data_IF_685716329887
#
_entry.id   IF_685716329887
#
_cell.length_a   1.000
_cell.length_b   1.000
_cell.length_c   1.000
_cell.angle_alpha   90.00
_cell.angle_beta   90.00
_cell.angle_gamma   90.00
#
_symmetry.space_group_name_H-M   'P 1'
#
loop_
_entity.id
_entity.type
_entity.pdbx_description
1 polymer ?
#
# COMPACT_ATOMS: atom_id res chain seq x y z
N UNK A 1 25.92 3.02 -37.12
CA UNK A 1 25.92 2.92 -35.67
C UNK A 1 25.12 2.51 -35.37
N UNK A 2 23.46 2.95 -35.67
CA UNK A 2 22.39 2.82 -35.32
C UNK A 2 21.42 1.84 -35.35
N UNK A 3 21.48 0.49 -35.92
CA UNK A 3 20.47 0.06 -36.39
C UNK A 3 21.38 -1.33 -34.59
N UNK A 4 21.78 -1.57 -34.36
CA UNK A 4 22.69 -2.26 -33.42
C UNK A 4 22.15 -1.76 -31.86
N UNK A 5 22.12 -0.37 -31.57
CA UNK A 5 21.65 0.77 -30.34
C UNK A 5 20.29 0.18 -30.54
N UNK A 6 19.28 0.43 -31.57
CA UNK A 6 17.70 0.23 -32.09
C UNK A 6 17.84 -1.25 -31.27
N UNK A 7 18.29 -2.39 -31.85
CA UNK A 7 18.18 -3.81 -31.27
C UNK A 7 18.70 -4.14 -29.75
N UNK A 8 19.40 -3.68 -29.28
CA UNK A 8 19.27 -3.65 -27.69
C UNK A 8 18.40 -2.91 -26.71
N UNK A 9 18.32 -2.32 -27.20
CA UNK A 9 16.80 -0.96 -26.80
C UNK A 9 15.55 -1.85 -27.05
N UNK A 10 15.61 -2.38 -28.07
CA UNK A 10 14.12 -3.29 -28.30
C UNK A 10 14.39 -4.60 -27.54
N UNK A 11 15.75 -5.19 -27.64
CA UNK A 11 15.52 -6.47 -26.70
C UNK A 11 15.28 -6.19 -25.39
N UNK A 12 15.83 -4.96 -24.61
CA UNK A 12 15.47 -4.42 -23.16
C UNK A 12 13.57 -4.35 -23.08
N UNK A 13 13.13 -4.72 -24.11
CA UNK A 13 11.21 -4.42 -23.85
C UNK A 13 10.60 -5.78 -23.68
N UNK A 14 11.30 -7.06 -23.84
CA UNK A 14 10.43 -8.11 -23.54
C UNK A 14 10.12 -8.42 -21.84
N UNK A 15 8.61 -7.82 -21.84
CA UNK A 15 8.07 -7.77 -20.47
C UNK A 15 7.11 -8.98 -20.48
N UNK A 16 7.81 -9.87 -20.36
CA UNK A 16 6.90 -11.25 -19.87
C UNK A 16 5.45 -10.65 -19.18
N UNK A 17 4.72 -10.95 -19.83
CA UNK A 17 2.76 -10.37 -19.70
C UNK A 17 2.46 -11.89 -19.16
N UNK A 18 2.42 -12.04 -17.84
CA UNK A 18 1.60 -12.74 -16.94
C UNK A 18 0.54 -12.18 -16.72
N UNK A 19 -0.71 -12.36 -17.10
CA UNK A 19 -1.81 -11.97 -16.87
C UNK A 19 -2.51 -12.66 -15.86
N UNK A 20 -3.11 -11.75 -14.66
CA UNK A 20 -3.25 -11.84 -13.65
C UNK A 20 -2.55 -11.16 -12.24
N UNK A 21 -2.95 -11.13 -10.89
CA UNK A 21 -1.68 -10.17 -9.49
C UNK A 21 -2.21 -11.20 -8.73
N UNK A 22 -3.72 -11.39 -8.54
CA UNK A 22 -3.91 -12.48 -7.39
C UNK A 22 -2.88 -13.80 -7.47
N UNK A 23 -2.60 -14.34 -6.03
CA UNK A 23 -1.99 -15.36 -5.87
C UNK A 23 -0.52 -15.61 -6.38
N UNK A 24 0.23 -14.68 -6.82
CA UNK A 24 1.69 -14.84 -7.96
C UNK A 24 2.64 -14.47 -7.21
N UNK A 25 2.58 -13.82 -5.95
CA UNK A 25 3.96 -13.55 -4.98
C UNK A 25 3.25 -13.78 -3.82
N UNK A 26 4.43 -14.16 -2.63
CA UNK A 26 4.00 -14.27 -1.20
C UNK A 26 4.07 -13.25 -0.29
N UNK A 27 3.80 -13.18 0.46
CA UNK A 27 4.21 -11.83 1.21
C UNK A 27 3.38 -10.63 1.23
N UNK A 28 2.11 -10.65 0.56
CA UNK A 28 1.59 -10.24 -0.19
C UNK A 28 0.46 -9.19 1.05
N UNK A 29 0.84 -9.16 2.35
CA UNK A 29 0.77 -8.24 3.42
C UNK A 29 1.43 -7.15 3.77
N UNK A 30 2.84 -7.22 3.15
CA UNK A 30 3.64 -5.70 2.55
C UNK A 30 2.86 -4.83 2.20
N UNK A 31 1.66 -4.86 1.15
CA UNK A 31 1.32 -3.95 0.51
C UNK A 31 0.13 -3.57 0.83
N UNK A 32 -0.25 -4.50 1.87
CA UNK A 32 -1.75 -3.95 2.86
C UNK A 32 -1.31 -2.26 3.02
N UNK A 33 -2.91 -1.76 3.44
CA UNK A 33 -2.31 -0.39 3.62
C UNK A 33 -2.50 -0.25 5.12
N UNK A 34 -0.90 0.55 5.38
CA UNK A 34 -0.39 0.30 6.65
C UNK A 34 -0.97 1.38 8.28
N UNK A 35 -2.36 2.61 7.71
CA UNK A 35 -2.60 3.40 8.81
C UNK A 35 -3.80 3.72 8.16
N UNK A 36 -5.23 4.30 9.22
CA UNK A 36 -6.20 4.61 8.41
C UNK A 36 -5.82 6.20 7.83
N UNK A 37 -4.90 7.05 7.72
CA UNK A 37 -5.11 8.08 7.12
C UNK A 37 -4.98 7.61 5.73
N UNK A 38 -3.52 6.56 5.73
CA UNK A 38 -3.97 6.24 4.03
C UNK A 38 -4.91 5.53 3.32
N UNK A 39 -5.57 4.86 4.57
CA UNK A 39 -6.90 4.17 3.83
C UNK A 39 -7.99 5.11 3.82
N UNK A 40 -8.21 5.95 4.02
CA UNK A 40 -9.14 7.04 4.23
C UNK A 40 -8.80 7.63 3.21
N UNK A 41 -7.60 7.74 2.65
CA UNK A 41 -7.28 8.48 1.17
C UNK A 41 -7.52 7.63 -0.12
N UNK A 42 -8.15 6.20 -0.04
CA UNK A 42 -7.78 5.05 -1.25
C UNK A 42 -7.09 4.29 -1.15
N UNK A 43 -6.37 4.20 -0.19
CA UNK A 43 -5.17 2.69 0.68
C UNK A 43 -3.60 3.43 0.62
N UNK A 44 -3.34 3.70 -0.87
CA UNK A 44 -1.67 3.75 -1.25
C UNK A 44 -1.57 5.51 -1.13
N UNK A 45 -1.06 5.58 -0.30
CA UNK A 45 -0.92 7.03 -0.22
C UNK A 45 1.06 7.38 -0.14
N UNK A 46 1.46 7.62 -0.49
CA UNK A 46 3.27 7.45 -0.67
C UNK A 46 3.67 9.20 -0.12
N UNK A 47 2.72 9.89 -0.70
CA UNK A 47 2.77 11.84 -0.83
C UNK A 47 3.19 12.42 1.20
N UNK A 48 3.00 11.44 1.28
CA UNK A 48 3.18 12.33 3.05
C UNK A 48 4.66 12.62 3.92
N UNK A 49 4.69 14.39 4.04
CA UNK A 49 6.19 14.61 4.36
C UNK A 49 5.72 15.72 6.01
N UNK A 50 5.59 14.62 6.90
CA UNK A 50 4.94 15.13 8.17
C UNK A 50 5.84 14.56 9.42
N UNK A 51 4.61 14.31 10.10
CA UNK A 51 5.55 14.05 11.62
C UNK A 51 5.38 12.77 11.92
N UNK A 52 4.07 11.57 11.27
CA UNK A 52 3.73 10.53 11.35
C UNK A 52 4.82 9.62 10.92
N UNK A 53 5.46 8.28 11.44
CA UNK A 53 6.32 7.27 11.35
C UNK A 53 5.94 6.82 10.08
N UNK A 54 4.43 6.05 10.29
CA UNK A 54 4.27 5.09 9.52
C UNK A 54 4.57 5.53 7.99
N UNK A 55 4.59 6.44 7.61
CA UNK A 55 5.03 6.70 5.97
C UNK A 55 6.56 5.79 6.25
N UNK A 56 7.15 6.50 6.59
CA UNK A 56 8.68 5.69 6.49
C UNK A 56 8.47 4.31 6.39
N UNK A 57 7.46 3.37 6.74
CA UNK A 57 7.43 1.78 6.10
C UNK A 57 6.56 1.86 4.86
N UNK A 58 6.15 2.89 4.05
CA UNK A 58 5.66 2.84 2.68
C UNK A 58 6.44 3.45 1.89
N UNK A 59 6.80 4.55 2.37
CA UNK A 59 7.55 5.45 1.22
C UNK A 59 9.06 6.16 2.47
N UNK A 60 10.37 5.50 1.99
CA UNK A 60 11.33 5.71 3.03
C UNK A 60 11.81 7.19 2.71
N UNK A 61 11.94 7.60 1.38
CA UNK A 61 11.72 9.10 1.27
C UNK A 61 11.47 9.85 2.08
N UNK A 62 10.25 9.64 2.45
CA UNK A 62 9.39 10.69 3.13
C UNK A 62 9.73 10.64 5.03
N UNK A 63 10.61 9.49 5.20
CA UNK A 63 11.76 9.77 6.26
C UNK A 63 11.84 11.79 7.15
N UNK A 64 11.64 12.09 7.55
CA UNK A 64 11.94 13.14 8.13
C UNK A 64 12.16 13.76 9.79
N UNK A 65 12.47 14.64 10.00
CA UNK A 65 12.98 15.19 11.38
C UNK A 65 11.66 15.75 12.16
N UNK A 66 10.40 15.81 11.12
CA UNK A 66 9.37 15.87 12.44
C UNK A 66 8.59 14.86 12.54
N UNK A 67 9.48 13.60 12.13
CA UNK A 67 9.20 12.26 12.78
C UNK A 67 9.58 12.27 14.23
N UNK A 68 10.79 12.43 14.51
CA UNK A 68 11.79 12.72 15.80
C UNK A 68 10.53 11.93 16.87
N UNK A 69 10.84 11.44 17.79
CA UNK A 69 9.70 10.57 18.99
C UNK A 69 8.65 10.75 18.67
N UNK A 70 8.40 10.59 17.17
CA UNK A 70 7.11 9.92 16.93
C UNK A 70 6.70 8.16 17.25
N UNK A 71 5.65 8.29 18.08
CA UNK A 71 5.59 6.80 17.96
C UNK A 71 3.39 6.69 17.08
N UNK A 72 3.52 5.69 16.39
CA UNK A 72 2.37 5.42 15.81
C UNK A 72 2.26 4.48 15.65
N UNK A 73 0.75 3.89 15.85
CA UNK A 73 0.39 2.50 16.45
C UNK A 73 -1.00 2.24 16.02
N UNK A 74 -1.03 1.42 14.74
CA UNK A 74 -2.34 0.92 14.07
C UNK A 74 -2.85 -0.59 13.88
N UNK A 75 -4.09 -0.48 13.91
CA UNK A 75 -4.86 -1.89 14.15
C UNK A 75 -5.91 -1.74 12.72
N UNK A 76 -6.00 -2.73 11.64
CA UNK A 76 -7.45 -2.93 11.40
C UNK A 76 -7.80 -3.95 11.77
N UNK A 77 -9.40 -4.20 11.95
CA UNK A 77 -10.24 -5.34 11.41
C UNK A 77 -10.36 -5.60 10.24
N UNK A 78 -9.90 -6.46 9.51
CA UNK A 78 -10.33 -7.00 8.57
C UNK A 78 -11.01 -7.65 7.70
N UNK A 79 -11.45 -8.04 6.59
CA UNK A 79 -12.70 -9.31 6.49
C UNK A 79 -12.06 -10.79 7.04
N UNK A 80 -13.23 -11.54 7.08
CA UNK A 80 -13.41 -12.88 7.60
C UNK A 80 -11.70 -13.33 8.82
N UNK A 81 -12.49 -12.37 9.77
CA UNK A 81 -11.45 -12.59 11.24
C UNK A 81 -10.22 -12.34 10.96
N UNK A 82 -9.68 -11.62 9.72
CA UNK A 82 -8.40 -11.45 9.56
C UNK A 82 -7.86 -9.51 10.28
N UNK A 83 -6.66 -9.89 11.09
CA UNK A 83 -6.36 -8.66 11.80
C UNK A 83 -5.08 -8.29 11.24
N UNK A 84 -4.76 -7.35 11.03
CA UNK A 84 -3.43 -6.87 11.11
C UNK A 84 -3.04 -5.41 11.48
N UNK A 85 -2.01 -5.15 12.28
CA UNK A 85 -1.10 -3.99 12.31
C UNK A 85 0.26 -3.71 12.17
N UNK A 86 0.25 -1.85 12.04
CA UNK A 86 1.60 -1.54 12.26
C UNK A 86 1.71 -0.68 13.40
N UNK A 87 3.47 -0.55 14.00
CA UNK A 87 4.30 -0.32 14.65
C UNK A 87 5.41 0.75 14.58
N UNK A 88 5.42 1.99 14.16
CA UNK A 88 6.27 2.98 13.62
C UNK A 88 7.08 3.86 14.91
N UNK A 89 8.03 3.57 14.79
CA UNK A 89 8.98 4.56 15.52
C UNK A 89 9.84 5.17 14.97
N UNK A 90 10.36 6.70 15.04
CA UNK A 90 11.13 7.67 14.26
C UNK A 90 12.35 8.07 15.17
N UNK A 91 13.64 8.30 15.31
CA UNK A 91 14.41 9.31 16.10
C UNK A 91 15.42 9.68 15.42
N UNK A 92 15.62 11.23 16.33
CA UNK A 92 16.72 11.92 15.27
C UNK A 92 17.89 11.63 15.77
N UNK A 93 19.07 10.92 15.54
CA UNK A 93 20.34 10.07 16.24
C UNK A 93 21.14 11.44 16.63
N UNK A 94 21.27 12.12 15.48
CA UNK A 94 22.25 13.75 15.35
C UNK A 94 21.73 14.64 13.80
N UNK A 95 22.72 15.51 13.83
CA UNK A 95 22.54 16.13 12.84
C UNK A 95 23.59 15.69 11.04
N UNK A 96 23.89 14.56 11.25
CA UNK A 96 24.77 13.88 9.95
C UNK A 96 24.21 12.68 9.76
N UNK A 97 23.69 12.08 10.85
CA UNK A 97 23.29 10.79 10.72
C UNK A 97 21.48 11.00 10.73
N UNK A 98 20.73 12.09 10.99
CA UNK A 98 19.34 12.51 10.89
C UNK A 98 18.77 12.00 11.34
N UNK A 99 17.37 11.11 10.42
CA UNK A 99 16.49 10.23 11.61
C UNK A 99 16.79 8.46 11.43
N UNK A 100 16.84 7.92 12.28
CA UNK A 100 16.39 6.60 12.06
C UNK A 100 14.94 6.43 12.42
N UNK A 101 14.59 5.60 11.23
CA UNK A 101 13.28 4.84 11.42
C UNK A 101 13.44 3.35 11.73
N UNK A 102 11.83 2.76 12.19
CA UNK A 102 11.89 1.15 12.86
C UNK A 102 10.22 1.09 12.27
N UNK A 103 10.11 0.45 12.29
CA UNK A 103 8.55 -0.26 12.42
C UNK A 103 8.41 -2.08 11.96
N UNK A 104 7.12 -2.20 12.45
CA UNK A 104 6.78 -4.01 12.12
C UNK A 104 5.62 -3.23 12.04
N UNK A 105 5.68 -4.69 10.72
CA UNK A 105 3.78 -5.15 10.24
C UNK A 105 3.25 -6.13 10.14
N UNK A 106 2.05 -6.50 11.12
CA UNK A 106 1.92 -7.77 11.68
C UNK A 106 0.92 -8.19 10.90
N UNK A 107 0.29 -9.46 10.61
CA UNK A 107 -0.95 -9.98 10.14
C UNK A 107 -1.23 -11.49 10.52
N UNK A 108 -2.57 -11.64 11.11
CA UNK A 108 -3.01 -12.94 11.81
C UNK A 108 -4.15 -13.12 10.43
N UNK A 109 -4.43 -14.57 10.29
CA UNK A 109 -5.12 -14.45 8.85
C UNK A 109 -6.52 -15.28 9.74
N UNK A 110 -6.56 -15.38 11.39
CA UNK A 110 -8.02 -16.22 12.43
C UNK A 110 -7.51 -17.28 11.67
N UNK A 111 -8.37 -18.03 12.64
CA UNK A 111 -8.49 -19.51 12.82
C UNK A 111 -9.61 -20.24 11.29
N UNK A 112 -8.63 -21.22 11.20
CA UNK A 112 -9.65 -21.67 9.64
C UNK A 112 -9.94 -23.10 10.20
N UNK A 113 -11.66 -23.65 10.16
CA UNK A 113 -11.60 -25.04 9.97
C UNK A 113 -10.72 -25.58 9.29
N UNK A 114 -10.31 -27.12 9.90
CA UNK A 114 -9.99 -28.00 9.30
C UNK A 114 -10.94 -29.30 8.50
N UNK A 115 -10.62 -29.66 7.38
CA UNK A 115 -11.45 -30.71 7.19
C UNK A 115 -10.74 -31.82 5.98
N UNK A 116 -11.09 -33.62 6.10
CA UNK A 116 -10.48 -34.14 5.76
C UNK A 116 -10.99 -33.73 4.40
N UNK A 117 -10.80 -34.95 2.91
CA UNK A 117 -10.90 -34.88 1.78
C UNK A 117 -12.15 -36.03 1.84
N UNK A 118 -13.07 -36.48 2.84
CA UNK A 118 -14.38 -37.25 2.95
C UNK A 118 -14.90 -36.19 3.77
N UNK A 119 -14.50 -35.03 4.59
CA UNK A 119 -15.84 -34.27 4.81
C UNK A 119 -15.49 -34.02 6.33
N UNK A 120 -14.87 -35.24 7.16
CA UNK A 120 -14.47 -35.26 8.73
C UNK A 120 -13.91 -33.77 8.92
N UNK A 121 -14.10 -32.89 9.92
CA UNK A 121 -13.49 -32.34 10.87
C UNK A 121 -12.20 -32.96 11.29
N UNK A 122 -11.39 -31.90 11.28
CA UNK A 122 -9.06 -31.92 11.52
C UNK A 122 -9.32 -30.93 12.55
N UNK A 123 -8.06 -30.86 12.52
CA UNK A 123 -7.67 -29.77 13.83
C UNK A 123 -7.97 -28.25 12.97
N UNK A 124 -8.41 -27.29 13.70
CA UNK A 124 -8.12 -25.85 13.43
C UNK A 124 -6.74 -25.65 13.02
N UNK A 125 -6.51 -24.60 11.37
CA UNK A 125 -5.21 -23.91 11.17
C UNK A 125 -5.40 -22.82 11.32
N UNK A 126 -4.09 -21.96 11.43
CA UNK A 126 -3.89 -20.46 11.54
C UNK A 126 -2.76 -20.12 10.93
N UNK A 127 -2.85 -18.84 10.66
CA UNK A 127 -1.41 -18.31 9.82
C UNK A 127 -1.11 -17.03 10.18
N UNK A 128 0.35 -16.54 10.35
CA UNK A 128 0.38 -15.41 10.40
C UNK A 128 1.87 -15.06 10.24
N UNK A 129 1.77 -13.57 9.74
CA UNK A 129 3.07 -13.07 9.61
C UNK A 129 3.69 -11.73 9.73
N UNK A 130 5.07 -11.48 9.71
CA UNK A 130 5.17 -9.95 10.45
C UNK A 130 6.60 -9.73 9.46
N UNK A 131 6.91 -8.33 9.18
CA UNK A 131 7.75 -7.87 8.75
C UNK A 131 8.20 -6.65 9.87
N UNK A 132 9.88 -6.96 10.36
CA UNK A 132 10.71 -5.52 10.50
C UNK A 132 11.15 -4.94 9.73
N UNK A 133 10.73 -3.85 10.02
CA UNK A 133 11.50 -2.67 8.96
C UNK A 133 12.25 -1.45 9.59
N UNK A 134 13.53 -1.47 8.85
CA UNK A 134 14.55 -0.47 9.41
C UNK A 134 14.55 0.81 8.30
N UNK A 135 14.69 1.87 8.58
CA UNK A 135 14.77 2.85 7.63
C UNK A 135 15.88 4.24 7.89
N UNK A 136 15.96 4.63 7.06
CA UNK A 136 16.81 5.80 6.40
C UNK A 136 16.60 6.64 5.22
N UNK A 137 16.72 8.28 5.36
CA UNK A 137 16.82 8.95 4.89
C UNK A 137 17.28 10.03 4.69
N UNK A 138 17.81 10.60 3.37
CA UNK A 138 18.83 11.87 3.51
C UNK A 138 18.55 13.15 2.18
N UNK A 139 18.29 14.33 2.69
CA UNK A 139 17.99 15.13 1.49
C UNK A 139 19.42 15.65 0.85
N UNK A 140 19.32 15.74 -0.45
CA UNK A 140 20.40 15.94 -1.38
C UNK A 140 20.60 17.50 -1.41
N UNK A 141 21.95 17.89 -0.97
CA UNK A 141 22.37 19.24 -0.48
C UNK A 141 22.15 20.57 -1.65
N UNK A 142 21.44 21.60 -0.85
CA UNK A 142 21.26 22.43 -1.90
C UNK A 142 19.64 22.58 -3.14
N UNK A 143 19.40 21.44 -2.43
CA UNK A 143 18.14 20.84 -3.63
C UNK A 143 16.52 20.56 -2.52
N UNK A 144 15.91 20.44 -3.20
CA UNK A 144 14.45 19.99 -2.43
C UNK A 144 14.51 18.31 -2.72
N UNK A 145 15.05 17.58 -3.06
CA UNK A 145 15.11 15.89 -3.35
C UNK A 145 15.83 15.91 -2.20
N UNK A 146 14.81 14.07 -1.92
CA UNK A 146 15.00 13.54 -0.61
C UNK A 146 15.33 12.19 -1.64
N UNK A 147 16.38 11.12 -0.71
CA UNK A 147 15.91 9.95 -0.93
C UNK A 147 15.94 9.07 0.34
N UNK A 148 15.54 7.54 -0.07
CA UNK A 148 15.37 7.15 1.63
C UNK A 148 16.00 5.64 1.08
N UNK A 149 15.83 4.80 2.05
CA UNK A 149 16.18 2.89 1.63
C UNK A 149 15.37 2.61 3.05
N UNK A 150 14.54 1.15 2.75
CA UNK A 150 14.25 0.76 4.08
C UNK A 150 14.88 -0.75 3.68
N UNK A 151 15.41 -1.59 4.84
CA UNK A 151 15.34 -3.07 4.43
C UNK A 151 14.21 -3.61 5.56
N UNK A 152 13.88 -4.67 4.82
CA UNK A 152 12.71 -5.61 5.55
C UNK A 152 12.99 -6.93 6.05
N UNK A 153 12.84 -7.85 6.77
CA UNK A 153 13.41 -8.77 7.42
C UNK A 153 11.90 -9.33 8.02
N UNK A 154 11.10 -10.89 7.12
CA UNK A 154 10.08 -11.00 6.69
C UNK A 154 10.27 -12.69 7.46
N UNK A 155 9.00 -12.73 8.09
CA UNK A 155 8.94 -14.06 8.81
C UNK A 155 7.46 -14.10 9.00
N UNK A 156 7.03 -15.56 7.76
CA UNK A 156 5.56 -16.07 7.90
C UNK A 156 5.52 -17.33 8.24
N UNK A 157 4.83 -17.86 8.97
CA UNK A 157 3.80 -19.02 9.24
C UNK A 157 2.56 -19.17 9.02
N UNK A 158 2.34 -20.10 7.86
CA UNK A 158 0.96 -20.77 7.35
C UNK A 158 0.82 -22.17 7.66
N UNK A 159 -0.07 -22.45 8.86
CA UNK A 159 -0.36 -23.58 8.96
C UNK A 159 1.08 -24.71 9.82
N UNK A 160 1.11 -25.41 9.39
CA UNK A 160 2.93 -26.04 9.62
C UNK A 160 4.16 -25.24 8.64
N UNK A 161 3.85 -24.53 7.58
CA UNK A 161 5.11 -24.07 6.49
C UNK A 161 5.44 -22.67 6.91
N UNK A 162 6.85 -23.06 7.33
CA UNK A 162 7.47 -21.40 7.82
C UNK A 162 8.60 -20.82 6.91
N UNK A 163 8.59 -19.43 6.29
CA UNK A 163 9.40 -19.14 5.09
C UNK A 163 9.45 -17.78 5.86
N UNK A 164 11.23 -17.42 5.65
CA UNK A 164 11.74 -15.95 6.42
C UNK A 164 12.05 -15.47 4.86
N UNK A 165 11.88 -13.98 4.89
CA UNK A 165 12.84 -13.02 3.24
C UNK A 165 13.10 -11.92 3.85
N UNK A 166 14.09 -11.60 2.80
CA UNK A 166 14.36 -10.25 2.99
C UNK A 166 13.88 -9.20 1.85
N UNK A 167 13.88 -7.72 1.75
CA UNK A 167 12.97 -6.78 1.10
C UNK A 167 13.89 -5.62 0.92
N UNK A 168 13.99 -4.66 0.09
CA UNK A 168 14.61 -3.88 0.28
C UNK A 168 13.10 -2.28 -0.12
N UNK A 169 12.93 -1.26 0.26
CA UNK A 169 12.29 -0.12 -0.62
C UNK A 169 13.13 1.04 -1.10
N UNK A 170 13.16 1.39 -1.80
CA UNK A 170 14.06 2.95 -2.27
C UNK A 170 12.88 4.12 -2.58
N UNK A 171 13.17 5.18 -2.18
CA UNK A 171 12.27 6.14 -2.37
C UNK A 171 12.97 7.61 -3.21
N UNK A 172 12.48 7.95 -4.01
CA UNK A 172 12.61 9.61 -3.80
C UNK A 172 12.08 10.67 -4.17
N UNK A 173 11.70 11.70 -3.42
CA UNK A 173 10.84 12.93 -3.20
C UNK A 173 11.21 13.88 -3.37
N UNK A 174 10.30 14.73 -4.12
CA UNK A 174 10.70 16.28 -4.15
C UNK A 174 9.23 16.95 -3.83
N UNK A 175 10.43 17.88 -2.23
CA UNK A 175 9.20 18.55 -1.19
C UNK A 175 9.64 19.77 -1.95
N UNK A 176 8.43 20.98 -1.91
CA UNK A 176 8.74 22.22 -1.98
C UNK A 176 7.55 22.87 -0.92
N UNK A 177 8.82 23.41 -0.53
CA UNK A 177 7.76 23.88 0.80
C UNK A 177 7.05 25.27 1.04
N UNK A 178 7.26 26.28 -0.30
CA UNK A 178 6.53 27.59 -0.58
C UNK A 178 5.06 26.93 -1.08
N UNK A 179 4.92 25.87 -1.68
CA UNK A 179 4.09 25.50 -2.37
C UNK A 179 2.96 24.05 -1.54
N UNK A 180 3.70 23.58 -0.47
CA UNK A 180 3.20 22.20 -0.02
C UNK A 180 3.14 21.05 -0.94
N UNK A 181 4.25 21.40 -1.92
CA UNK A 181 3.86 20.56 -3.70
C UNK A 181 4.62 19.05 -3.04
N UNK A 182 4.33 18.14 -2.86
CA UNK A 182 5.18 16.61 -2.56
C UNK A 182 4.73 15.44 -3.97
N UNK A 183 6.04 15.27 -4.84
CA UNK A 183 6.01 14.12 -5.92
C UNK A 183 7.19 13.32 -5.52
N UNK A 184 6.50 12.02 -5.64
CA UNK A 184 7.53 11.20 -5.24
C UNK A 184 7.14 9.62 -6.18
N UNK A 185 8.20 8.56 -6.09
CA UNK A 185 8.73 7.71 -6.92
C UNK A 185 9.06 6.91 -6.07
N UNK A 186 8.50 5.40 -5.77
CA UNK A 186 8.97 4.63 -4.30
C UNK A 186 8.54 3.36 -5.31
N UNK A 187 9.96 2.22 -5.03
CA UNK A 187 10.07 0.51 -5.33
C UNK A 187 10.24 -0.10 -4.39
N UNK A 188 8.88 -0.70 -3.95
CA UNK A 188 8.54 -1.06 -2.85
C UNK A 188 8.72 -2.90 -2.90
N UNK A 189 9.79 -3.57 -1.62
CA UNK A 189 9.53 -5.42 -1.87
C UNK A 189 10.43 -5.45 -2.89
N UNK A 190 11.66 -4.52 -3.27
CA UNK A 190 12.89 -5.46 -3.66
C UNK A 190 13.01 -6.60 -3.22
N UNK A 191 13.33 -7.66 -3.40
CA UNK A 191 13.75 -8.88 -2.71
C UNK A 191 13.30 -10.73 -2.68
N UNK A 192 13.68 -11.21 -2.06
CA UNK A 192 13.84 -12.83 -2.18
C UNK A 192 13.02 -13.21 -0.83
N UNK A 193 12.96 -14.80 -1.28
CA UNK A 193 12.37 -15.66 -0.11
C UNK A 193 13.89 -15.86 0.35
N UNK A 194 14.82 -16.06 1.77
CA UNK A 194 15.63 -17.10 2.25
C UNK A 194 15.42 -18.17 2.46
N UNK A 195 13.84 -18.74 2.46
CA UNK A 195 13.37 -19.61 2.80
C UNK A 195 12.17 -20.27 2.26
N UNK A 196 12.03 -20.78 1.44
CA UNK A 196 11.00 -21.25 0.97
C UNK A 196 9.98 -22.18 1.71
N UNK A 197 8.42 -21.73 1.16
CA UNK A 197 7.77 -23.00 2.14
C UNK A 197 7.50 -24.17 1.73
N UNK A 198 8.02 -24.78 1.17
CA UNK A 198 8.53 -25.99 -0.02
C UNK A 198 9.48 -26.08 -0.44
N UNK A 199 9.35 -26.41 -1.65
CA UNK A 199 10.66 -26.36 -2.94
C UNK A 199 10.78 -25.33 -3.69
N UNK A 200 9.70 -24.19 -4.10
CA UNK A 200 10.16 -23.45 -4.55
C UNK A 200 9.99 -21.56 -4.22
N UNK A 201 10.85 -21.13 -4.51
CA UNK A 201 11.36 -19.84 -4.01
C UNK A 201 9.84 -18.99 -5.07
N UNK A 202 8.94 -18.46 -4.65
CA UNK A 202 8.14 -17.25 -4.99
C UNK A 202 8.57 -15.97 -4.97
N UNK A 203 8.27 -15.16 -5.54
CA UNK A 203 8.68 -14.10 -6.29
C UNK A 203 7.71 -12.67 -4.99
N UNK A 204 8.35 -12.20 -4.64
CA UNK A 204 8.03 -10.88 -3.34
C UNK A 204 7.16 -10.06 -4.61
N UNK A 205 6.29 -9.34 -3.59
CA UNK A 205 5.17 -8.44 -4.55
C UNK A 205 5.73 -7.20 -4.46
N UNK A 206 6.85 -7.04 -5.27
CA UNK A 206 7.18 -5.92 -6.30
C UNK A 206 6.04 -4.65 -6.69
N UNK A 207 6.51 -3.57 -5.93
CA UNK A 207 5.63 -2.57 -6.24
C UNK A 207 6.05 -1.74 -6.78
N UNK A 208 5.87 -0.51 -8.02
CA UNK A 208 6.23 0.71 -8.10
C UNK A 208 5.04 1.91 -8.01
N UNK A 209 5.05 2.80 -7.40
CA UNK A 209 4.19 3.93 -7.19
C UNK A 209 5.01 5.05 -7.64
N UNK A 210 4.02 5.92 -7.83
CA UNK A 210 4.08 7.30 -8.18
C UNK A 210 2.89 8.21 -7.89
N UNK A 211 3.23 9.40 -6.58
CA UNK A 211 2.64 10.10 -5.87
C UNK A 211 2.93 11.77 -6.35
N UNK A 212 1.58 12.89 -5.85
CA UNK A 212 1.85 13.85 -6.30
C UNK A 212 0.60 14.41 -5.18
N UNK A 213 0.88 15.16 -4.36
CA UNK A 213 0.19 15.92 -3.38
C UNK A 213 0.59 17.39 -3.19
N UNK A 214 -0.66 18.34 -2.95
CA UNK A 214 -0.40 19.38 -2.37
C UNK A 214 -1.29 20.41 -1.89
N UNK A 215 -1.36 21.41 -0.94
CA UNK A 215 -2.52 22.19 -0.54
C UNK A 215 -2.22 23.56 -1.41
N UNK A 216 -3.84 23.55 -1.35
CA UNK A 216 -3.90 24.54 -2.69
C UNK A 216 -3.94 26.06 -1.40
N UNK A 217 -3.25 27.08 -2.34
CA UNK A 217 -3.35 28.14 -1.63
C UNK A 217 -4.88 28.72 -1.53
N UNK A 218 -4.69 29.21 -0.49
CA UNK A 218 -5.90 30.16 0.46
C UNK A 218 -7.03 29.11 0.55
N UNK A 219 -6.81 27.60 0.56
CA UNK A 219 -7.99 26.75 0.91
C UNK A 219 -7.16 25.57 1.49
N UNK A 220 -7.98 25.22 2.72
CA UNK A 220 -7.33 24.18 3.34
C UNK A 220 -7.30 22.78 2.62
N UNK A 221 -7.39 22.28 2.09
CA UNK A 221 -7.63 20.93 1.04
C UNK A 221 -6.24 20.46 0.56
N UNK A 222 -5.51 19.67 0.71
CA UNK A 222 -4.64 18.48 0.31
C UNK A 222 -5.21 17.79 -0.88
N UNK A 223 -5.18 17.92 -2.13
CA UNK A 223 -5.58 16.69 -2.95
C UNK A 223 -4.21 15.90 -3.04
N UNK A 224 -4.57 14.46 -3.67
CA UNK A 224 -3.40 13.36 -3.69
C UNK A 224 -3.85 12.64 -5.10
N UNK A 225 -2.83 12.29 -6.01
CA UNK A 225 -2.95 11.39 -7.08
C UNK A 225 -1.86 10.13 -6.70
N UNK A 226 -2.29 9.37 -6.51
CA UNK A 226 -1.09 8.00 -6.53
C UNK A 226 -1.50 7.69 -7.98
N UNK A 227 -0.51 7.10 -8.58
CA UNK A 227 -0.06 5.44 -9.78
C UNK A 227 0.47 4.64 -9.08
N UNK A 228 -0.68 3.36 -8.53
CA UNK A 228 0.47 2.05 -8.20
C UNK A 228 0.14 1.06 -9.15
N UNK A 229 1.45 0.49 -9.09
CA UNK A 229 2.05 -0.99 -10.09
C UNK A 229 2.29 -0.60 -11.08
N UNK A 230 3.47 0.59 -11.06
CA UNK A 230 3.58 1.44 -12.27
C UNK A 230 4.71 -0.29 -13.42
N UNK A 231 5.34 -0.80 -12.66
CA UNK A 231 5.91 -1.90 -13.31
C UNK A 231 5.12 -2.82 -14.08
N UNK A 232 3.92 -2.72 -13.79
CA UNK A 232 3.01 -3.34 -15.33
C UNK A 232 1.89 -2.61 -15.61
N UNK A 233 1.61 -2.59 -16.63
CA UNK A 233 0.51 -2.01 -17.25
C UNK A 233 -1.10 -3.01 -17.64
N UNK A 234 -1.02 -4.08 -17.82
CA UNK A 234 -2.21 -4.80 -17.29
C UNK A 234 -2.85 -5.71 -16.40
N UNK A 235 -3.36 -4.51 -15.57
CA UNK A 235 -3.70 -4.82 -14.20
C UNK A 235 -5.04 -5.22 -14.25
N UNK A 236 -6.56 -4.63 -15.38
CA UNK A 236 -7.57 -5.26 -15.72
C UNK A 236 -7.68 -6.71 -16.21
N UNK A 237 -8.56 -7.20 -15.07
CA UNK A 237 -8.95 -8.29 -16.10
C UNK A 237 -10.22 -8.46 -16.45
N UNK A 238 -11.18 -9.91 -17.16
CA UNK A 238 -12.35 -9.78 -17.30
C UNK A 238 -13.13 -10.46 -16.22
N UNK A 239 -14.31 -9.91 -15.97
CA UNK A 239 -15.00 -10.87 -14.67
C UNK A 239 -15.85 -11.96 -15.01
N UNK A 240 -15.73 -13.24 -15.13
CA UNK A 240 -16.43 -14.14 -15.43
C UNK A 240 -17.85 -14.04 -15.27
N UNK A 241 -18.00 -13.45 -13.87
CA UNK A 241 -19.75 -13.10 -13.35
C UNK A 241 -20.50 -12.06 -14.64
N UNK A 242 -19.68 -11.32 -14.94
CA UNK A 242 -20.02 -10.45 -15.82
C UNK A 242 -20.09 -10.75 -17.64
N UNK A 243 -19.70 -11.73 -17.49
CA UNK A 243 -20.56 -12.15 -19.21
C UNK A 243 -21.65 -12.46 -19.61
N UNK A 244 -21.79 -11.99 -20.87
CA UNK A 244 -23.22 -11.98 -21.26
C UNK A 244 -23.17 -13.25 -21.96
N UNK A 245 -24.18 -13.87 -21.87
CA UNK A 245 -24.50 -15.25 -23.26
C UNK A 245 -25.69 -14.86 -23.87
N UNK A 246 -25.44 -14.87 -25.11
CA UNK A 246 -26.45 -14.37 -26.19
C UNK A 246 -27.67 -15.73 -26.14
N UNK A 247 -28.49 -15.62 -26.86
CA UNK A 247 -29.61 -16.92 -27.11
C UNK A 247 -29.11 -17.87 -27.83
N UNK A 248 -27.94 -17.51 -28.17
CA UNK A 248 -27.21 -18.57 -29.81
C UNK A 248 -26.02 -19.34 -28.87
N UNK A 249 -25.99 -18.99 -27.33
CA UNK A 249 -24.92 -19.67 -26.47
C UNK A 249 -23.20 -19.10 -26.96
N UNK A 250 -23.59 -18.14 -27.51
CA UNK A 250 -22.19 -17.16 -27.12
C UNK A 250 -21.72 -16.20 -26.11
N UNK A 251 -20.81 -16.34 -25.33
CA UNK A 251 -20.30 -15.49 -24.23
C UNK A 251 -19.55 -14.48 -25.03
N UNK A 252 -20.07 -13.80 -24.33
CA UNK A 252 -19.45 -12.10 -24.38
C UNK A 252 -18.51 -12.05 -23.14
N UNK A 253 -17.33 -11.30 -23.24
CA UNK A 253 -16.50 -11.23 -21.92
C UNK A 253 -16.10 -9.54 -22.17
N UNK A 254 -16.11 -8.88 -21.00
CA UNK A 254 -15.83 -7.46 -21.00
C UNK A 254 -14.75 -7.11 -22.09
N UNK A 255 -14.77 -5.99 -22.32
CA UNK A 255 -14.02 -5.47 -23.76
C UNK A 255 -13.38 -4.85 -22.54
N UNK A 256 -11.49 -4.97 -22.18
CA UNK A 256 -10.63 -3.93 -21.32
C UNK A 256 -10.40 -3.03 -22.49
N UNK A 257 -10.21 -2.19 -22.48
CA UNK A 257 -9.42 -0.82 -23.14
C UNK A 257 -8.24 -0.38 -21.92
N UNK A 258 -7.35 0.74 -23.00
CA UNK A 258 -6.24 0.93 -22.68
C UNK A 258 -6.69 2.20 -21.72
N UNK A 259 -7.95 2.74 -21.45
CA UNK A 259 -8.09 3.77 -20.66
C UNK A 259 -8.59 2.78 -19.15
N UNK A 260 -9.41 1.73 -19.58
CA UNK A 260 -9.83 1.24 -18.37
C UNK A 260 -8.75 0.78 -17.46
N UNK A 261 -7.66 0.34 -18.28
CA UNK A 261 -6.07 0.25 -17.91
C UNK A 261 -5.51 1.40 -16.89
N UNK A 262 -5.72 2.12 -17.60
CA UNK A 262 -5.15 3.20 -17.22
C UNK A 262 -6.05 4.00 -15.83
N UNK A 263 -6.93 3.64 -15.71
CA UNK A 263 -7.84 4.06 -14.50
C UNK A 263 -7.40 2.69 -13.64
N UNK A 264 -7.15 1.89 -14.03
CA UNK A 264 -6.64 0.84 -12.81
C UNK A 264 -5.65 1.38 -11.92
N UNK A 265 -4.48 2.10 -12.35
CA UNK A 265 -3.81 2.52 -11.78
C UNK A 265 -3.76 3.58 -10.68
N UNK A 266 -5.00 4.20 -10.82
CA UNK A 266 -5.30 5.72 -10.15
C UNK A 266 -5.99 5.63 -9.11
N UNK A 267 -4.99 6.20 -7.94
CA UNK A 267 -6.08 6.47 -6.92
C UNK A 267 -6.05 7.87 -6.31
N UNK A 268 -7.00 8.48 -6.38
CA UNK A 268 -7.36 9.85 -5.88
C UNK A 268 -7.74 9.98 -4.15
N UNK A 269 -7.27 11.46 -3.76
CA UNK A 269 -7.51 11.24 -2.00
C UNK A 269 -7.53 12.94 -2.15
N UNK A 270 -8.69 13.22 -0.90
CA UNK A 270 -8.45 14.72 -0.74
C UNK A 270 -8.33 14.81 1.00
N UNK A 271 -8.03 15.49 1.51
CA UNK A 271 -7.65 15.87 3.45
C UNK A 271 -8.09 17.33 3.43
N UNK A 272 -9.48 17.38 3.79
CA UNK A 272 -10.03 18.95 4.22
C UNK A 272 -9.17 19.09 6.06
N UNK A 273 -8.81 20.24 5.99
CA UNK A 273 -7.73 21.16 7.14
C UNK A 273 -7.07 20.07 7.38
N UNK A 274 -6.06 19.90 6.53
CA UNK A 274 -5.04 19.05 7.12
C UNK A 274 -3.28 19.24 7.83
N UNK A 275 -3.63 20.49 8.37
CA UNK A 275 -3.15 21.69 9.64
C UNK A 275 -3.56 21.72 10.34
N UNK A 276 -5.09 21.11 10.67
CA UNK A 276 -5.94 21.60 12.18
C UNK A 276 -5.43 20.58 12.71
N UNK A 277 -6.22 20.94 14.16
CA UNK A 277 -6.55 19.69 15.18
C UNK A 277 -7.70 18.77 14.68
N UNK A 278 -8.53 19.00 13.74
CA UNK A 278 -9.50 18.09 13.06
C UNK A 278 -9.34 17.97 11.57
N UNK A 279 -9.38 17.02 10.98
CA UNK A 279 -9.26 17.22 9.53
C UNK A 279 -10.24 15.47 9.39
N UNK A 280 -10.73 16.26 8.08
CA UNK A 280 -11.77 15.00 7.08
C UNK A 280 -10.46 14.26 6.09
N UNK A 281 -11.48 13.37 5.49
CA UNK A 281 -10.24 12.72 4.54
C UNK A 281 -11.13 11.71 3.95
N UNK A 282 -11.10 11.97 2.32
CA UNK A 282 -11.81 10.90 1.41
C UNK A 282 -10.84 10.55 0.18
N UNK A 283 -11.48 8.98 -0.11
CA UNK A 283 -10.94 8.94 -1.35
C UNK A 283 -11.58 7.86 -2.26
N UNK A 284 -11.06 7.86 -3.54
CA UNK A 284 -11.67 6.82 -4.36
C UNK A 284 -10.10 6.21 -5.11
N UNK A 285 -10.48 4.79 -5.09
CA UNK A 285 -9.26 3.98 -5.65
C UNK A 285 -10.62 3.37 -7.03
N UNK A 286 -9.97 3.43 -8.31
CA UNK A 286 -10.80 2.93 -9.18
C UNK A 286 -10.71 1.43 -9.52
N UNK A 287 -9.15 0.90 -9.15
CA UNK A 287 -9.36 -0.30 -9.37
C UNK A 287 -10.23 -0.96 -8.35
N UNK A 288 -10.15 -0.67 -6.76
CA UNK A 288 -11.04 -1.45 -6.54
C UNK A 288 -12.22 -1.21 -6.71
N UNK A 289 -12.80 0.03 -6.94
CA UNK A 289 -14.43 0.31 -7.55
C UNK A 289 -14.42 -0.48 -8.49
N UNK A 290 -13.95 -0.70 -9.63
CA UNK A 290 -14.48 -1.62 -10.66
C UNK A 290 -13.91 -3.16 -10.20
N UNK A 291 -13.20 -4.13 -9.73
CA UNK A 291 -13.14 -5.18 -9.33
C UNK A 291 -13.90 -5.79 -8.42
N UNK A 292 -14.36 -4.67 -7.58
CA UNK A 292 -15.46 -5.03 -6.28
C UNK A 292 -16.94 -4.55 -6.69
N UNK A 293 -16.76 -4.26 -8.05
CA UNK A 293 -18.33 -4.06 -8.63
C UNK A 293 -19.29 -5.22 -9.13
N UNK A 294 -20.58 -5.00 -8.30
CA UNK A 294 -21.34 -6.17 -8.03
C UNK A 294 -22.14 -5.45 -9.57
N UNK A 295 -22.94 -6.53 -10.68
CA UNK A 295 -23.85 -6.18 -11.76
C UNK A 295 -25.39 -5.68 -10.68
N UNK A 296 -25.70 -4.51 -11.22
CA UNK A 296 -27.07 -4.20 -10.19
C UNK A 296 -27.31 -3.92 -8.83
N UNK A 297 -25.73 -3.46 -8.42
CA UNK A 297 -25.40 -3.07 -7.00
C UNK A 297 -24.94 -1.96 -6.89
N UNK A 298 -25.15 -0.62 -6.23
CA UNK A 298 -24.48 0.35 -5.68
C UNK A 298 -23.64 -0.34 -4.52
N UNK A 299 -22.28 -1.22 -5.13
CA UNK A 299 -21.69 -1.30 -4.31
C UNK A 299 -20.50 0.18 -3.59
N UNK A 300 -20.76 1.08 -4.23
CA UNK A 300 -19.51 2.42 -3.61
C UNK A 300 -18.25 1.49 -3.30
N UNK A 301 -17.46 0.44 -3.98
CA UNK A 301 -16.58 -0.35 -3.61
C UNK A 301 -15.30 0.41 -3.46
N UNK A 302 -15.16 1.98 -4.35
CA UNK A 302 -14.28 2.82 -4.67
C UNK A 302 -13.63 3.42 -3.24
N UNK A 303 -15.45 3.59 -2.89
CA UNK A 303 -14.77 5.35 -1.88
C UNK A 303 -14.23 4.63 -0.46
N UNK A 304 -13.16 5.58 0.16
CA UNK A 304 -13.31 5.42 1.59
C UNK A 304 -13.23 6.93 2.39
N UNK A 305 -13.19 6.61 3.41
CA UNK A 305 -13.49 8.07 4.20
C UNK A 305 -13.13 7.87 5.50
N UNK A 306 -12.13 8.72 6.04
CA UNK A 306 -11.70 8.97 8.02
C UNK A 306 -11.88 10.34 8.17
N UNK A 307 -11.33 10.52 9.33
CA UNK A 307 -11.03 11.65 9.92
C UNK A 307 -10.12 11.63 11.12
N UNK A 308 -9.47 12.83 11.41
CA UNK A 308 -8.41 12.62 12.62
C UNK A 308 -8.65 13.64 13.27
N UNK A 309 -8.18 13.16 14.36
CA UNK A 309 -8.16 14.40 16.18
C UNK A 309 -7.04 14.69 16.70
N UNK A 310 -6.36 15.65 16.76
CA UNK A 310 -5.81 15.94 17.60
C UNK A 310 -5.98 16.48 18.74
N UNK A 311 -5.26 15.40 20.29
CA UNK A 311 -5.25 16.12 21.83
C UNK A 311 -4.06 16.31 22.08
N UNK A 312 -3.32 17.24 22.35
CA UNK A 312 -2.16 17.59 22.67
C UNK A 312 -1.19 16.74 22.11
N UNK A 313 -0.64 15.65 22.71
CA UNK A 313 0.38 14.85 22.44
C UNK A 313 -0.36 13.34 21.47
N UNK A 314 -1.56 13.57 21.39
CA UNK A 314 -1.97 12.27 21.21
C UNK A 314 -3.05 13.08 19.83
N UNK A 315 -3.08 11.89 18.83
CA UNK A 315 -3.59 11.83 17.75
C UNK A 315 -4.44 10.59 17.36
N UNK A 316 -5.88 10.45 17.28
CA UNK A 316 -6.75 9.55 17.18
C UNK A 316 -7.16 9.67 15.68
N UNK A 317 -6.88 8.91 15.11
CA UNK A 317 -7.04 8.48 13.70
C UNK A 317 -8.20 7.31 13.35
N UNK A 318 -9.04 7.73 12.57
CA UNK A 318 -9.77 6.75 12.10
C UNK A 318 -10.52 6.14 10.31
N UNK A 319 -10.25 5.27 9.57
CA UNK A 319 -11.30 5.36 8.93
C UNK A 319 -11.74 3.79 8.36
N UNK A 320 -13.07 4.35 7.55
CA UNK A 320 -13.68 3.42 6.90
C UNK A 320 -13.70 3.25 5.36
N UNK A 321 -13.41 2.10 5.00
CA UNK A 321 -13.63 1.60 3.89
C UNK A 321 -14.54 0.34 3.77
N UNK A 322 -15.52 0.41 2.42
CA UNK A 322 -16.14 -0.14 1.81
C UNK A 322 -15.87 -1.00 0.78
N UNK A 323 -15.79 -2.53 0.58
CA UNK A 323 -14.95 -2.86 -0.14
C UNK A 323 -15.89 -3.67 -1.23
N UNK A 324 -17.52 -4.28 -0.42
CA UNK A 324 -18.69 -4.67 -1.13
C UNK A 324 -19.94 -4.71 -0.37
N UNK A 325 -20.72 -5.38 -0.71
CA UNK A 325 -22.02 -4.57 -0.16
C UNK A 325 -21.81 -5.74 1.35
N UNK A 326 -21.63 -6.57 1.59
CA UNK A 326 -21.20 -7.68 2.55
C UNK A 326 -19.57 -7.22 3.14
N UNK A 327 -19.14 -6.30 2.65
CA UNK A 327 -18.07 -6.25 3.45
C UNK A 327 -17.32 -4.84 3.12
N UNK A 328 -16.96 -4.43 5.11
CA UNK A 328 -16.21 -3.27 5.30
C UNK A 328 -15.06 -3.45 6.31
N UNK A 329 -13.96 -2.15 6.54
CA UNK A 329 -12.95 -2.45 6.94
C UNK A 329 -12.74 -1.11 8.13
N UNK A 330 -12.70 -1.41 9.21
CA UNK A 330 -12.53 -0.26 10.02
C UNK A 330 -11.05 -0.65 10.50
N UNK A 331 -10.37 0.73 10.43
CA UNK A 331 -9.20 1.10 10.76
C UNK A 331 -8.74 2.36 11.53
N UNK A 332 -8.15 1.80 12.87
CA UNK A 332 -7.91 2.46 14.08
C UNK A 332 -6.73 2.72 14.02
N UNK A 333 -6.07 3.89 14.37
CA UNK A 333 -4.68 4.76 14.51
C UNK A 333 -4.72 5.54 15.46
N UNK A 334 -3.45 5.51 15.90
CA UNK A 334 -2.71 6.08 16.98
C UNK A 334 -1.67 6.61 16.78
N UNK A 335 -1.34 8.17 16.76
CA UNK A 335 0.19 8.41 16.72
C UNK A 335 0.07 9.57 18.16
N UNK A 336 1.44 9.47 18.72
CA UNK A 336 1.88 9.64 19.86
C UNK A 336 3.28 10.55 19.70
N UNK A 337 2.97 11.70 20.15
CA UNK A 337 4.39 12.42 20.86
C UNK A 337 4.91 12.68 21.88
N UNK A 338 6.32 11.89 22.01
CA UNK A 338 7.03 11.52 23.06
C UNK A 338 7.77 12.48 23.32
N UNK A 339 7.74 13.90 22.87
CA UNK A 339 8.54 15.07 23.17
C UNK A 339 8.04 15.53 24.54
#
# INVERSE_FOLDING_TARGET
MNQKVLFLLTSLITFSALGQIGGRATYQFLNLVNDPRQAALGGKIVTNYDYDPIQGLFNPAAINPKMDKQLSVNYNNYLADVNYGTVAYAYSWDRYTQVIHAGISYINYGDFAGYDTQGNATNNFSGAEVAISVGHARNIPFTNFHYGGNIKFISSQLEQYSSFGVAADLGIMYVHDQWDLQITAVARNIGTQLTPYDIEIEPLPFEIILGASQILERIPIRWHITLENMQRWDLAFSNPDREITDLEGVVTSENINFIDEAFRHVIVGLELFPESGFNIRLGYNFRRAEELRIIDTRAFSGLSAGFGIKLNKVRLNYSFSKYNTAASSSFFGLNIDLQ
#
